data_IF_232478153709
#
_entry.id   IF_232478153709
#
_cell.length_a   1.000
_cell.length_b   1.000
_cell.length_c   1.000
_cell.angle_alpha   90.00
_cell.angle_beta   90.00
_cell.angle_gamma   90.00
#
_symmetry.space_group_name_H-M   'P 1'
#
loop_
_entity.id
_entity.type
_entity.pdbx_description
1 polymer ?
#
# COMPACT_ATOMS: atom_id res chain seq x y z
N UNK A 1 -15.85 -19.41 -9.78
CA UNK A 1 -14.93 -19.64 -8.55
C UNK A 1 -13.63 -20.16 -9.42
N UNK A 2 -12.71 -18.89 -9.16
CA UNK A 2 -11.17 -18.84 -9.43
C UNK A 2 -10.98 -20.06 -8.95
N UNK A 3 -9.91 -21.07 -10.18
CA UNK A 3 -9.69 -21.89 -9.78
C UNK A 3 -7.91 -21.39 -9.04
N UNK A 4 -7.69 -21.74 -7.23
CA UNK A 4 -6.23 -21.68 -6.97
C UNK A 4 -5.38 -22.11 -7.52
N UNK A 5 -4.27 -21.77 -8.03
CA UNK A 5 -3.36 -22.22 -8.44
C UNK A 5 -1.85 -22.11 -7.15
N UNK A 6 -1.68 -22.79 -6.52
CA UNK A 6 -0.73 -22.94 -5.61
C UNK A 6 0.13 -23.80 -6.14
N UNK A 7 1.38 -22.41 -6.25
CA UNK A 7 2.89 -22.76 -6.61
C UNK A 7 3.56 -23.28 -5.47
N UNK A 8 4.63 -23.75 -5.09
CA UNK A 8 5.62 -24.23 -4.57
C UNK A 8 6.36 -23.45 -3.63
N UNK A 9 7.05 -23.00 -2.84
CA UNK A 9 7.71 -21.74 -2.30
C UNK A 9 9.20 -21.89 -3.21
N UNK A 10 9.58 -20.67 -3.46
CA UNK A 10 11.32 -20.60 -4.06
C UNK A 10 12.38 -21.79 -3.53
N UNK A 11 11.71 -21.89 -2.15
CA UNK A 11 12.80 -22.63 -1.56
C UNK A 11 12.85 -24.38 -2.36
N UNK A 12 11.76 -24.62 -3.00
CA UNK A 12 11.54 -25.76 -3.24
C UNK A 12 11.40 -26.45 -5.02
N UNK A 13 11.56 -24.77 -5.80
CA UNK A 13 11.73 -24.51 -6.77
C UNK A 13 13.51 -24.35 -7.32
N UNK A 14 14.05 -24.88 -6.71
CA UNK A 14 15.49 -24.57 -6.70
C UNK A 14 15.96 -23.60 -7.85
N UNK A 15 17.27 -23.11 -7.57
CA UNK A 15 17.39 -22.13 -8.37
C UNK A 15 18.39 -21.86 -9.80
N UNK A 16 17.92 -23.29 -9.96
CA UNK A 16 18.24 -23.96 -11.27
C UNK A 16 17.18 -23.65 -12.53
N UNK A 17 16.16 -23.85 -12.33
CA UNK A 17 15.07 -23.90 -13.22
C UNK A 17 14.86 -22.27 -13.36
N UNK A 18 15.75 -21.06 -13.13
CA UNK A 18 15.58 -19.69 -13.48
C UNK A 18 15.79 -19.76 -15.23
N UNK A 19 16.14 -20.52 -15.84
CA UNK A 19 16.17 -20.46 -17.20
C UNK A 19 15.42 -20.67 -18.05
N UNK A 20 14.13 -21.04 -17.47
CA UNK A 20 12.84 -21.60 -18.72
C UNK A 20 11.70 -20.03 -18.36
N UNK A 21 11.56 -19.75 -19.53
CA UNK A 21 10.44 -18.37 -19.51
C UNK A 21 10.01 -17.68 -18.46
N UNK A 22 10.80 -16.33 -17.96
CA UNK A 22 9.93 -15.73 -16.96
C UNK A 22 8.59 -15.34 -17.63
N UNK A 23 7.75 -15.32 -18.29
CA UNK A 23 5.96 -15.03 -18.13
C UNK A 23 5.81 -14.73 -16.54
N UNK A 24 5.59 -13.10 -16.31
CA UNK A 24 5.40 -12.83 -15.22
C UNK A 24 3.63 -13.18 -15.19
N UNK A 25 3.51 -13.88 -14.43
CA UNK A 25 1.95 -14.86 -13.74
C UNK A 25 1.16 -13.83 -13.43
N UNK A 26 0.08 -13.19 -14.03
CA UNK A 26 -0.42 -12.01 -13.78
C UNK A 26 -1.48 -12.76 -13.08
N UNK A 27 -2.19 -13.15 -11.85
CA UNK A 27 -3.38 -13.56 -11.72
C UNK A 27 -4.77 -12.99 -12.29
N UNK A 28 -5.05 -11.80 -12.27
CA UNK A 28 -5.52 -10.97 -12.96
C UNK A 28 -4.87 -9.78 -13.80
N UNK A 29 -5.00 -9.63 -15.12
CA UNK A 29 -4.92 -8.18 -15.98
C UNK A 29 -5.63 -7.28 -15.84
N UNK A 30 -5.64 -5.81 -15.59
CA UNK A 30 -6.79 -5.27 -15.37
C UNK A 30 -6.56 -3.63 -15.91
N UNK A 31 -7.09 -3.51 -17.09
CA UNK A 31 -6.68 -1.90 -17.45
C UNK A 31 -8.10 -1.02 -17.16
N UNK A 32 -8.43 -1.23 -16.39
CA UNK A 32 -9.61 -0.89 -16.24
C UNK A 32 -9.81 0.64 -14.68
N UNK A 33 -10.67 1.36 -14.95
CA UNK A 33 -10.76 2.48 -13.51
C UNK A 33 -11.96 1.82 -12.63
N UNK A 34 -11.66 2.39 -11.22
CA UNK A 34 -12.77 1.93 -10.37
C UNK A 34 -12.87 0.40 -9.66
N UNK A 35 -11.85 -0.22 -9.55
CA UNK A 35 -12.19 -1.91 -9.29
C UNK A 35 -12.05 -2.07 -7.30
N UNK A 36 -12.94 -2.40 -7.17
CA UNK A 36 -12.91 -2.88 -5.75
C UNK A 36 -12.95 -4.82 -5.91
N UNK A 37 -11.80 -4.86 -5.18
CA UNK A 37 -11.72 -6.35 -4.27
C UNK A 37 -12.39 -6.31 -3.00
N UNK A 38 -13.49 -7.24 -2.62
CA UNK A 38 -13.99 -7.20 -1.22
C UNK A 38 -13.53 -9.18 -1.11
N UNK A 39 -13.26 -9.01 0.28
CA UNK A 39 -13.02 -10.41 0.32
C UNK A 39 -12.79 -11.47 -0.02
N UNK A 40 -11.23 -11.09 -1.15
CA UNK A 40 -11.06 -12.21 -2.32
C UNK A 40 -9.72 -12.11 -1.68
N UNK A 41 -9.37 -13.48 -1.52
CA UNK A 41 -7.93 -14.16 -1.35
C UNK A 41 -7.19 -14.49 -2.66
N UNK A 42 -5.93 -13.45 -2.69
CA UNK A 42 -4.87 -13.83 -3.89
C UNK A 42 -3.62 -14.44 -3.30
N UNK A 43 -3.43 -15.85 -3.63
CA UNK A 43 -2.40 -16.58 -3.18
C UNK A 43 -1.64 -16.94 -4.38
N UNK A 44 -0.38 -16.29 -4.70
CA UNK A 44 0.58 -16.73 -5.61
C UNK A 44 1.95 -16.91 -4.90
N UNK A 45 2.88 -17.83 -5.31
CA UNK A 45 4.30 -17.28 -4.20
C UNK A 45 4.87 -16.66 -5.57
N UNK A 46 4.75 -16.25 -6.99
CA UNK A 46 5.98 -15.63 -7.50
C UNK A 46 4.74 -15.01 -8.30
N UNK A 47 5.14 -13.45 -8.71
CA UNK A 47 4.96 -12.59 -9.37
C UNK A 47 3.42 -12.56 -9.79
N UNK A 48 2.74 -12.45 -9.09
CA UNK A 48 1.09 -12.63 -8.78
C UNK A 48 0.48 -10.84 -9.54
N UNK A 49 1.04 -10.29 -9.13
CA UNK A 49 0.52 -8.72 -9.65
C UNK A 49 -1.08 -8.53 -9.76
N UNK A 50 -2.02 -8.41 -8.76
CA UNK A 50 -3.10 -8.90 -8.77
C UNK A 50 -3.83 -7.65 -9.37
N UNK A 51 -4.96 -7.52 -10.60
CA UNK A 51 -5.43 -6.17 -11.38
C UNK A 51 -4.21 -5.26 -11.56
N UNK A 52 -3.32 -5.85 -12.50
CA UNK A 52 -2.21 -5.12 -12.74
C UNK A 52 -2.39 -4.65 -13.76
N UNK A 53 -2.55 -2.94 -14.18
CA UNK A 53 -2.57 -2.18 -15.25
C UNK A 53 -3.99 -1.16 -14.89
N UNK A 54 -5.02 -1.63 -13.70
CA UNK A 54 -5.84 -0.53 -13.38
C UNK A 54 -5.34 0.96 -12.56
N UNK A 55 -6.23 1.82 -12.47
CA UNK A 55 -5.47 2.88 -12.35
C UNK A 55 -6.24 3.09 -10.55
N UNK A 56 -7.43 3.08 -10.44
CA UNK A 56 -7.86 3.08 -9.15
C UNK A 56 -8.79 1.89 -8.78
N UNK A 57 -7.55 1.14 -7.08
CA UNK A 57 -8.23 -0.31 -7.00
C UNK A 57 -8.65 0.28 -5.15
N UNK A 58 -9.60 -0.86 -4.92
CA UNK A 58 -9.30 -0.70 -3.24
C UNK A 58 -9.52 -2.02 -3.17
N UNK A 59 -8.76 -2.62 -2.41
CA UNK A 59 -8.71 -3.66 -2.07
C UNK A 59 -9.27 -3.75 -0.32
N UNK A 60 -10.18 -4.39 -0.44
CA UNK A 60 -10.94 -4.57 0.90
C UNK A 60 -11.59 -5.77 1.83
N UNK A 61 -10.85 -5.73 2.98
CA UNK A 61 -10.94 -7.29 3.45
C UNK A 61 -10.14 -8.15 2.50
N UNK A 62 -9.19 -7.86 1.86
CA UNK A 62 -8.60 -8.94 1.20
C UNK A 62 -7.33 -9.86 1.80
N UNK A 63 -7.09 -11.01 1.52
CA UNK A 63 -6.06 -11.50 2.17
C UNK A 63 -5.18 -12.04 0.95
N UNK A 64 -3.68 -11.55 0.93
CA UNK A 64 -2.86 -12.20 0.11
C UNK A 64 -1.58 -12.46 0.78
N UNK A 65 -0.81 -13.55 0.12
CA UNK A 65 0.67 -14.14 0.22
C UNK A 65 1.48 -13.85 -1.04
N UNK A 66 2.68 -13.71 -0.83
CA UNK A 66 3.73 -13.10 -1.78
C UNK A 66 5.35 -13.54 -1.00
N UNK A 67 5.89 -13.92 -2.43
CA UNK A 67 7.32 -13.98 -2.50
C UNK A 67 7.85 -12.69 -2.77
N UNK A 68 9.29 -12.32 -3.70
CA UNK A 68 9.70 -11.43 -3.59
C UNK A 68 8.88 -11.19 -5.06
N UNK A 69 8.51 -10.08 -5.25
CA UNK A 69 7.92 -9.01 -6.47
C UNK A 69 6.70 -9.40 -6.69
N UNK A 70 6.01 -9.93 -5.90
CA UNK A 70 4.82 -10.67 -6.16
C UNK A 70 3.46 -9.94 -6.45
N UNK A 71 3.57 -8.88 -5.95
CA UNK A 71 2.41 -8.01 -5.68
C UNK A 71 2.36 -6.58 -6.56
N UNK A 72 1.23 -5.61 -7.07
CA UNK A 72 1.71 -4.63 -7.18
C UNK A 72 1.26 -3.33 -6.39
N UNK A 73 2.58 -2.79 -6.30
CA UNK A 73 2.58 -1.48 -5.34
C UNK A 73 1.60 -0.28 -5.35
N UNK A 74 0.19 -0.64 -6.14
CA UNK A 74 -0.65 0.67 -6.61
C UNK A 74 -2.13 0.30 -5.99
N UNK A 75 -2.89 1.12 -5.41
CA UNK A 75 -4.08 0.63 -4.74
C UNK A 75 -4.52 1.58 -3.44
N UNK A 76 -5.37 1.38 -2.60
CA UNK A 76 -5.77 1.29 -1.39
C UNK A 76 -6.35 0.00 -0.81
N UNK A 77 -5.38 -0.24 0.14
CA UNK A 77 -5.39 -1.73 0.82
C UNK A 77 -6.06 -0.98 2.43
N UNK A 78 -7.44 -1.92 2.39
CA UNK A 78 -8.29 -1.60 3.59
C UNK A 78 -8.39 -2.47 4.34
N UNK A 79 -8.45 -3.17 5.80
CA UNK A 79 -8.32 -4.41 6.22
C UNK A 79 -8.27 -5.28 5.58
N UNK A 80 -6.85 -5.29 5.32
CA UNK A 80 -6.35 -6.30 4.44
C UNK A 80 -5.46 -7.64 5.18
N UNK A 81 -5.06 -8.65 5.23
CA UNK A 81 -3.54 -9.25 5.76
C UNK A 81 -3.11 -9.60 4.37
N UNK A 82 -1.90 -9.34 4.80
CA UNK A 82 -0.83 -9.44 3.94
C UNK A 82 0.21 -10.38 4.48
N UNK A 83 0.69 -11.54 3.86
CA UNK A 83 1.84 -12.56 4.52
C UNK A 83 2.69 -12.48 3.25
N UNK A 84 4.26 -11.59 3.94
CA UNK A 84 5.72 -11.51 3.28
C UNK A 84 6.02 -13.38 3.27
N UNK A 85 6.21 -13.85 2.19
CA UNK A 85 6.97 -14.87 2.19
C UNK A 85 8.70 -14.70 1.48
N UNK A 86 8.76 -13.00 1.47
CA UNK A 86 10.11 -12.92 0.85
C UNK A 86 10.46 -11.21 0.83
N UNK A 87 11.60 -10.90 1.53
CA UNK A 87 11.76 -9.56 1.39
C UNK A 87 11.05 -8.76 0.75
N UNK A 88 11.01 -8.45 -0.11
CA UNK A 88 10.34 -7.39 -1.11
C UNK A 88 9.39 -7.91 -1.50
N UNK A 89 8.25 -7.85 -1.04
CA UNK A 89 6.64 -8.26 -2.00
C UNK A 89 6.15 -7.80 -2.77
N UNK A 90 6.34 -6.32 -2.96
CA UNK A 90 6.18 -5.32 -3.84
C UNK A 90 7.14 -5.28 -4.78
N UNK A 91 7.03 -5.19 -6.17
CA UNK A 91 7.96 -4.81 -7.26
C UNK A 91 8.36 -3.34 -7.30
N UNK A 92 7.22 -2.71 -7.18
CA UNK A 92 7.20 -0.74 -7.23
C UNK A 92 5.81 -0.35 -6.74
N UNK A 93 5.65 0.90 -6.65
CA UNK A 93 4.25 1.31 -6.38
C UNK A 93 4.56 2.51 -7.92
N UNK A 94 3.25 2.91 -8.62
CA UNK A 94 3.27 3.96 -9.55
C UNK A 94 3.50 5.44 -8.83
N UNK A 95 3.44 6.01 -9.41
CA UNK A 95 3.40 7.50 -8.71
C UNK A 95 2.17 8.33 -8.30
N UNK A 96 1.02 7.37 -8.28
CA UNK A 96 0.19 7.11 -7.43
C UNK A 96 0.26 6.62 -5.89
N UNK A 97 1.07 5.28 -5.89
CA UNK A 97 1.50 5.00 -4.74
C UNK A 97 0.72 4.23 -4.23
N UNK A 98 0.70 3.47 -3.09
CA UNK A 98 0.38 2.62 -2.41
C UNK A 98 -0.05 3.51 -0.95
N UNK A 99 -1.26 2.80 -0.34
CA UNK A 99 -2.19 3.52 1.03
C UNK A 99 -2.57 2.32 1.41
N UNK A 100 -2.15 1.61 2.56
CA UNK A 100 -2.50 0.53 3.56
C UNK A 100 -2.59 1.56 5.13
N UNK A 101 -4.35 0.78 4.92
CA UNK A 101 -5.12 1.23 6.39
C UNK A 101 -5.77 0.24 7.34
N UNK A 102 -5.52 0.22 8.29
CA UNK A 102 -5.67 -1.03 9.38
C UNK A 102 -5.47 -2.26 8.51
N UNK A 103 -4.09 -2.46 7.99
CA UNK A 103 -4.11 -3.72 7.65
C UNK A 103 -3.21 -4.70 8.34
N UNK A 104 -2.90 -5.52 7.97
CA UNK A 104 -2.00 -6.73 8.83
C UNK A 104 -0.85 -7.59 8.18
N UNK A 105 0.57 -7.23 8.54
CA UNK A 105 1.61 -7.72 7.55
C UNK A 105 2.15 -8.54 8.36
N UNK A 106 1.92 -10.08 8.00
CA UNK A 106 2.91 -10.94 8.50
C UNK A 106 4.21 -11.48 7.76
N UNK A 107 5.50 -11.11 8.27
CA UNK A 107 6.86 -11.81 8.11
C UNK A 107 6.97 -13.30 8.41
N UNK A 108 6.93 -13.82 7.12
CA UNK A 108 7.13 -15.45 6.90
C UNK A 108 8.37 -15.77 6.47
N UNK A 109 9.22 -14.78 6.63
CA UNK A 109 10.97 -15.51 6.24
C UNK A 109 11.46 -15.25 7.63
N UNK A 110 12.65 -15.83 7.37
CA UNK A 110 13.89 -15.88 8.21
C UNK A 110 14.57 -14.57 8.36
N UNK A 111 14.63 -13.87 7.31
CA UNK A 111 15.37 -12.96 6.53
C UNK A 111 15.87 -11.95 7.71
N UNK A 112 16.48 -11.03 8.62
CA UNK A 112 16.99 -9.97 9.42
C UNK A 112 16.02 -8.56 8.96
N UNK A 113 15.74 -8.46 7.93
CA UNK A 113 15.11 -7.18 7.09
C UNK A 113 13.89 -7.83 6.12
N UNK A 114 13.09 -6.84 6.35
CA UNK A 114 11.46 -6.50 5.37
C UNK A 114 11.74 -4.82 4.47
N UNK A 115 11.58 -5.42 3.64
CA UNK A 115 11.09 -3.94 3.09
C UNK A 115 9.77 -3.80 2.31
N UNK A 116 8.76 -3.48 1.50
CA UNK A 116 7.69 -2.99 1.33
C UNK A 116 8.01 -3.48 -0.53
N UNK A 117 8.82 -2.34 -1.08
CA UNK A 117 9.27 -2.55 -2.59
C UNK A 117 10.66 -3.11 -2.81
N UNK A 118 10.88 -3.55 -4.05
CA UNK A 118 12.11 -3.94 -4.37
C UNK A 118 12.39 -2.33 -5.26
N UNK A 119 11.87 -1.51 -5.98
CA UNK A 119 11.76 -0.36 -6.85
C UNK A 119 11.05 0.53 -5.75
N UNK A 120 10.95 1.57 -6.32
CA UNK A 120 10.73 2.76 -5.42
C UNK A 120 9.30 3.31 -6.15
N UNK A 121 8.61 4.01 -5.41
CA UNK A 121 7.39 4.56 -5.09
C UNK A 121 7.02 5.18 -3.48
N UNK A 122 6.11 5.93 -3.70
CA UNK A 122 5.36 6.49 -2.50
C UNK A 122 4.69 5.22 -1.87
N UNK A 123 4.68 5.19 -0.64
CA UNK A 123 3.74 4.02 0.73
C UNK A 123 3.45 5.45 1.47
N UNK A 124 2.11 4.68 2.01
CA UNK A 124 1.97 5.44 3.63
C UNK A 124 1.17 4.03 3.97
N UNK A 125 0.94 3.87 4.93
CA UNK A 125 0.64 2.79 6.58
C UNK A 125 0.40 3.57 7.49
N UNK A 126 -1.08 3.27 7.36
CA UNK A 126 -1.90 3.83 8.80
C UNK A 126 -2.73 2.66 9.53
N UNK A 127 -1.97 2.89 10.55
CA UNK A 127 -3.07 2.22 11.67
C UNK A 127 -2.76 0.50 11.44
N UNK A 128 -1.84 0.23 11.05
CA UNK A 128 -1.17 -1.30 10.44
C UNK A 128 -0.13 -2.19 11.80
N UNK A 129 -0.37 -3.34 11.76
CA UNK A 129 0.82 -3.99 12.55
C UNK A 129 1.06 -4.76 11.71
N UNK A 130 2.56 -5.08 12.24
CA UNK A 130 3.47 -6.11 11.53
C UNK A 130 3.77 -7.12 12.88
N UNK A 131 3.59 -8.43 11.99
CA UNK A 131 3.86 -9.55 13.15
C UNK A 131 5.06 -10.24 12.67
N UNK A 132 5.68 -10.61 13.55
CA UNK A 132 7.27 -11.01 13.44
C UNK A 132 7.41 -12.20 14.57
N UNK A 133 8.18 -13.16 14.10
CA UNK A 133 8.77 -13.95 14.76
C UNK A 133 9.88 -14.05 15.36
N UNK A 134 10.41 -13.02 15.22
CA UNK A 134 12.13 -12.57 15.60
C UNK A 134 12.22 -10.69 15.11
N UNK A 135 12.90 -10.23 15.99
CA UNK A 135 13.48 -8.79 15.57
C UNK A 135 13.94 -8.72 14.06
N UNK A 136 12.88 -7.99 13.30
CA UNK A 136 13.39 -7.87 11.70
C UNK A 136 13.13 -6.25 11.91
N UNK A 137 13.96 -6.03 10.94
CA UNK A 137 14.16 -4.36 10.40
C UNK A 137 13.14 -4.13 9.40
N UNK A 138 11.54 -3.34 9.82
CA UNK A 138 11.08 -3.03 8.39
C UNK A 138 11.51 -1.31 7.28
N UNK A 139 11.43 -1.46 6.04
CA UNK A 139 11.83 -0.10 5.99
C UNK A 139 11.01 -0.27 4.01
N UNK A 140 10.92 0.82 3.51
CA UNK A 140 10.60 1.04 2.66
C UNK A 140 11.06 0.60 1.20
N UNK A 141 12.37 0.84 1.18
CA UNK A 141 12.90 -0.40 0.12
C UNK A 141 14.43 -0.32 0.33
N UNK A 142 15.09 -1.11 -0.59
CA UNK A 142 16.61 -1.29 -0.13
C UNK A 142 17.19 -0.26 -0.10
N UNK A 143 17.32 0.64 -1.19
CA UNK A 143 18.34 2.07 -1.54
C UNK A 143 17.16 3.15 -2.26
N UNK A 144 16.61 3.54 -1.09
CA UNK A 144 15.59 4.66 -1.69
C UNK A 144 16.20 5.54 -2.41
N UNK A 145 15.28 6.76 -3.06
CA UNK A 145 16.08 7.66 -3.90
C UNK A 145 15.67 8.84 -2.85
N UNK A 146 16.50 9.98 -2.72
CA UNK A 146 16.80 11.11 -1.94
C UNK A 146 15.30 12.06 -1.85
N UNK A 147 14.89 12.10 -3.01
CA UNK A 147 13.52 12.47 -3.47
C UNK A 147 11.87 11.33 -2.63
N UNK A 148 12.38 10.32 -2.37
CA UNK A 148 11.32 9.50 -2.31
C UNK A 148 10.64 9.66 -0.89
N UNK A 149 9.21 10.16 -0.56
CA UNK A 149 8.58 10.34 0.77
C UNK A 149 7.62 9.68 0.70
N UNK A 150 7.58 8.39 2.08
CA UNK A 150 6.98 7.69 2.75
C UNK A 150 6.37 8.42 3.62
N UNK A 151 5.08 7.26 4.09
CA UNK A 151 4.31 8.36 5.30
C UNK A 151 4.05 7.34 6.44
N UNK A 152 3.78 7.28 7.56
CA UNK A 152 3.38 6.37 8.30
C UNK A 152 2.47 7.31 9.64
N UNK A 153 1.78 6.74 10.11
CA UNK A 153 0.94 6.91 11.55
C UNK A 153 0.26 5.63 12.42
N UNK A 154 0.61 5.63 13.53
CA UNK A 154 -0.03 4.18 14.13
C UNK A 154 0.11 2.92 13.71
N UNK A 155 1.85 3.52 13.30
CA UNK A 155 2.13 1.53 13.15
C UNK A 155 2.89 1.14 14.30
N UNK A 156 2.61 -0.24 14.30
CA UNK A 156 2.84 -1.20 15.39
C UNK A 156 3.64 -2.65 15.05
N UNK A 157 4.93 -3.04 15.53
CA UNK A 157 5.24 -4.34 15.40
C UNK A 157 5.23 -5.07 17.01
N UNK A 158 4.12 -5.83 16.71
CA UNK A 158 4.05 -7.25 17.75
C UNK A 158 3.08 -6.26 19.08
N UNK A 159 2.67 -5.30 18.44
CA UNK A 159 1.80 -4.29 19.61
C UNK A 159 2.63 -3.20 20.26
N UNK A 160 3.69 -3.00 19.53
CA UNK A 160 4.76 -2.25 20.24
C UNK A 160 4.85 -0.68 19.31
N UNK A 161 5.07 0.55 18.76
CA UNK A 161 4.98 1.26 18.73
C UNK A 161 6.01 1.36 17.11
N UNK A 162 5.67 1.20 16.13
CA UNK A 162 7.38 0.97 15.41
C UNK A 162 7.48 1.97 13.88
N UNK A 163 9.07 2.60 13.75
CA UNK A 163 9.39 3.07 12.79
C UNK A 163 9.53 2.87 11.55
N UNK A 164 8.87 2.36 9.96
CA UNK A 164 9.31 1.99 9.25
C UNK A 164 10.63 2.82 8.31
N UNK A 165 11.38 2.24 8.06
CA UNK A 165 12.65 2.85 7.88
C UNK A 165 13.74 4.07 8.69
N UNK A 166 13.76 3.54 9.84
CA UNK A 166 13.95 4.41 10.96
C UNK A 166 15.51 4.85 10.42
N UNK A 167 16.63 3.63 10.10
CA UNK A 167 17.63 4.30 9.25
C UNK A 167 17.82 5.44 8.06
N UNK A 168 16.90 5.63 7.42
CA UNK A 168 16.11 6.66 6.62
C UNK A 168 15.41 7.60 6.82
N UNK A 169 15.85 8.69 7.53
CA UNK A 169 14.81 9.65 8.42
C UNK A 169 14.33 10.43 6.93
N UNK A 170 15.25 10.62 6.06
CA UNK A 170 14.32 11.53 5.19
C UNK A 170 13.66 11.20 4.42
N UNK A 171 13.15 9.76 4.46
CA UNK A 171 12.45 9.04 3.55
C UNK A 171 11.54 8.47 4.26
N UNK A 172 11.26 9.07 5.51
CA UNK A 172 10.10 8.32 5.90
C UNK A 172 9.67 9.58 7.02
N UNK A 173 8.07 10.09 7.04
CA UNK A 173 7.37 11.01 7.44
C UNK A 173 6.36 10.28 8.46
N UNK A 174 6.79 10.79 10.06
CA UNK A 174 5.61 10.07 10.75
C UNK A 174 4.95 11.60 10.75
N UNK A 175 3.62 10.75 10.38
CA UNK A 175 2.68 11.81 10.14
C UNK A 175 1.59 12.33 11.96
N UNK A 176 2.23 13.07 12.30
CA UNK A 176 2.17 13.61 13.99
C UNK A 176 1.15 14.89 13.50
N UNK A 177 0.68 15.51 12.27
CA UNK A 177 -0.15 16.76 12.06
C UNK A 177 -1.11 16.46 11.61
N UNK A 178 -2.50 16.57 12.33
CA UNK A 178 -3.53 16.16 12.01
C UNK A 178 -4.23 16.67 10.70
N UNK A 179 -3.52 17.85 9.92
CA UNK A 179 -4.05 18.09 8.74
C UNK A 179 -3.66 17.29 7.59
N UNK A 180 -2.50 16.45 7.66
CA UNK A 180 -2.07 15.20 6.69
C UNK A 180 -2.55 14.09 6.86
N UNK A 181 -3.03 13.48 8.39
CA UNK A 181 -3.57 12.51 8.99
C UNK A 181 -4.83 12.39 8.42
N UNK A 182 -5.63 13.52 8.32
CA UNK A 182 -6.74 13.83 8.05
C UNK A 182 -7.10 12.89 6.81
N UNK A 183 -6.01 13.57 5.69
CA UNK A 183 -6.02 12.63 4.44
C UNK A 183 -6.62 11.14 4.38
N UNK A 184 -6.19 10.79 5.14
CA UNK A 184 -6.44 9.04 5.89
C UNK A 184 -7.00 8.57 6.18
N UNK A 185 -7.58 9.54 7.86
CA UNK A 185 -8.23 8.60 8.88
C UNK A 185 -8.42 10.31 9.60
N UNK A 186 -9.97 9.91 9.55
CA UNK A 186 -10.81 11.09 10.53
C UNK A 186 -11.36 10.09 11.97
N UNK A 187 -11.22 11.10 13.11
CA UNK A 187 -11.67 10.30 14.19
C UNK A 187 -13.04 11.34 14.96
N UNK A 188 -14.26 10.82 14.96
CA UNK A 188 -15.80 11.21 15.29
C UNK A 188 -14.88 11.78 16.78
N UNK A 189 -16.61 12.43 17.56
CA UNK A 189 -16.31 12.49 18.66
C UNK A 189 -16.63 11.80 19.70
N UNK A 190 -16.86 10.41 19.44
CA UNK A 190 -17.22 9.61 20.03
C UNK A 190 -15.54 8.27 19.80
N UNK A 191 -14.35 8.41 19.49
CA UNK A 191 -13.56 7.84 18.99
C UNK A 191 -13.49 6.99 18.29
N UNK A 192 -14.37 6.59 17.62
CA UNK A 192 -14.48 6.12 16.04
C UNK A 192 -13.81 6.60 14.93
N UNK A 193 -12.86 5.74 14.37
CA UNK A 193 -12.38 6.04 13.62
C UNK A 193 -12.91 5.34 11.97
N UNK A 194 -12.51 6.37 11.25
CA UNK A 194 -13.29 6.18 9.63
C UNK A 194 -11.68 6.81 8.66
N UNK A 195 -11.50 5.20 7.85
CA UNK A 195 -10.48 5.51 7.04
C UNK A 195 -11.26 6.47 5.34
N UNK A 196 -10.60 7.34 5.13
CA UNK A 196 -10.76 8.51 4.42
C UNK A 196 -10.90 7.69 2.52
N UNK A 197 -11.24 6.45 2.76
CA UNK A 197 -10.90 6.17 1.07
C UNK A 197 -11.71 6.74 0.14
N UNK A 198 -12.89 8.16 0.54
CA UNK A 198 -13.29 8.87 -0.55
C UNK A 198 -12.08 9.60 -1.21
N UNK A 199 -11.44 10.12 -0.22
CA UNK A 199 -10.28 11.40 -0.64
C UNK A 199 -9.00 10.99 -1.23
N UNK A 200 -8.91 9.01 -1.21
CA UNK A 200 -8.00 8.47 -1.52
C UNK A 200 -8.20 8.17 -3.27
N UNK A 201 -9.44 7.61 -3.38
CA UNK A 201 -10.21 7.29 -4.85
C UNK A 201 -10.93 8.01 -5.40
N UNK A 202 -11.66 9.17 -4.41
CA UNK A 202 -12.57 9.97 -5.39
C UNK A 202 -12.19 10.32 -7.23
N UNK A 203 -11.12 10.65 -7.18
CA UNK A 203 -10.88 11.09 -8.59
C UNK A 203 -11.72 12.18 -8.83
N UNK A 204 -11.77 12.61 -10.30
CA UNK A 204 -12.78 14.02 -10.22
C UNK A 204 -14.00 14.17 -11.10
N UNK A 205 -14.84 12.23 -10.68
CA UNK A 205 -16.24 11.87 -10.95
C UNK A 205 -16.83 10.75 -9.67
N UNK A 206 -16.11 11.55 -8.42
CA UNK A 206 -16.79 10.99 -6.98
C UNK A 206 -16.97 9.73 -6.66
N UNK A 207 -15.95 9.25 -7.50
CA UNK A 207 -16.41 7.14 -6.38
C UNK A 207 -15.70 7.56 -5.26
N UNK A 208 -16.98 6.46 -4.63
CA UNK A 208 -16.90 6.62 -3.28
C UNK A 208 -17.73 4.74 -2.69
N UNK A 209 -16.31 4.08 -3.26
CA UNK A 209 -17.17 2.50 -3.08
C UNK A 209 -17.49 2.31 -2.24
N UNK A 210 -17.15 2.81 -1.08
CA UNK A 210 -17.46 2.24 0.15
C UNK A 210 -18.57 3.27 1.15
N UNK A 211 -19.24 4.32 0.19
CA UNK A 211 -20.35 5.37 0.94
C UNK A 211 -19.48 6.11 1.95
N UNK A 212 -18.57 6.60 2.20
CA UNK A 212 -17.54 7.03 3.19
C UNK A 212 -17.99 8.96 3.27
N UNK A 213 -18.23 9.35 1.80
CA UNK A 213 -18.03 11.14 1.79
C UNK A 213 -18.97 11.58 2.37
N UNK A 214 -20.36 11.12 3.39
CA UNK A 214 -21.00 12.24 4.04
C UNK A 214 -20.47 12.13 5.46
N UNK A 215 -20.12 10.57 5.97
CA UNK A 215 -19.36 10.50 7.04
C UNK A 215 -18.05 11.20 7.01
N UNK A 216 -17.40 11.43 6.02
CA UNK A 216 -15.75 12.08 5.83
C UNK A 216 -16.20 14.06 5.65
N UNK A 217 -17.45 14.28 5.65
CA UNK A 217 -17.38 15.32 5.14
C UNK A 217 -18.33 15.90 6.73
N UNK A 218 -19.07 15.32 7.24
CA UNK A 218 -20.02 15.59 8.76
C UNK A 218 -18.64 15.76 9.27
N UNK A 219 -17.69 14.74 9.55
CA UNK A 219 -16.68 15.20 10.70
C UNK A 219 -15.37 16.34 10.54
N UNK A 220 -15.15 16.60 8.61
CA UNK A 220 -14.58 17.69 8.58
C UNK A 220 -14.93 18.80 8.75
N UNK A 221 -16.48 18.79 8.22
CA UNK A 221 -17.60 20.61 8.56
C UNK A 221 -17.22 21.20 9.88
N UNK A 222 -16.95 19.73 11.01
CA UNK A 222 -17.19 20.22 12.34
C UNK A 222 -15.92 21.39 12.46
N UNK A 223 -14.87 20.95 11.94
CA UNK A 223 -13.55 21.89 12.24
C UNK A 223 -13.23 22.49 10.71
N UNK A 224 -14.25 23.62 10.36
CA UNK A 224 -14.31 24.33 9.27
C UNK A 224 -12.63 25.06 8.74
N UNK A 225 -11.67 24.87 9.39
CA UNK A 225 -10.06 25.26 8.89
C UNK A 225 -9.84 23.34 8.20
N UNK A 226 -10.38 22.38 8.41
CA UNK A 226 -9.72 21.05 7.85
C UNK A 226 -10.05 20.95 6.50
N UNK A 227 -11.20 21.07 6.18
CA UNK A 227 -11.66 21.17 4.76
C UNK A 227 -11.16 22.51 3.93
N UNK A 228 -10.58 23.40 4.17
CA UNK A 228 -10.03 24.81 3.19
C UNK A 228 -8.04 23.72 3.19
N UNK A 229 -7.87 22.70 4.29
CA UNK A 229 -6.34 22.41 4.01
C UNK A 229 -6.24 20.88 3.37
N UNK A 230 -7.40 20.13 3.15
CA UNK A 230 -7.63 18.86 2.82
C UNK A 230 -7.42 19.40 0.93
N UNK A 231 -7.90 20.41 0.53
CA UNK A 231 -8.09 20.89 -0.87
C UNK A 231 -6.79 21.51 -1.10
N UNK A 232 -6.14 22.19 -0.41
CA UNK A 232 -4.62 22.30 -0.68
C UNK A 232 -3.81 21.34 -0.54
N UNK A 233 -3.98 20.51 -0.10
CA UNK A 233 -3.13 19.14 0.35
C UNK A 233 -3.34 18.28 -0.68
N UNK A 234 -4.46 18.25 -1.72
CA UNK A 234 -4.63 17.00 -2.85
C UNK A 234 -4.74 18.35 -3.84
N UNK A 235 -4.11 19.70 -3.97
CA UNK A 235 -3.53 20.17 -4.94
C UNK A 235 -2.34 20.34 -4.97
N UNK A 236 -1.70 20.20 -3.39
CA UNK A 236 -0.37 20.23 -3.72
C UNK A 236 0.41 18.34 -4.05
N UNK A 237 -0.40 17.78 -3.87
CA UNK A 237 -0.09 15.81 -4.20
C UNK A 237 -0.68 16.05 -5.92
N UNK A 238 -1.33 16.88 -7.14
CA UNK A 238 -1.40 17.13 -7.89
C UNK A 238 0.00 17.86 -8.42
N UNK A 239 0.55 18.75 -7.82
CA UNK A 239 2.04 19.39 -8.33
C UNK A 239 3.19 18.72 -7.88
N UNK A 240 3.09 17.45 -7.25
CA UNK A 240 4.32 16.54 -8.02
C UNK A 240 4.07 16.40 -9.48
N UNK A 241 5.39 17.30 -10.41
CA UNK A 241 5.64 17.23 -11.31
C UNK A 241 5.52 16.26 -11.85
N UNK A 242 4.44 15.76 -13.11
CA UNK A 242 4.20 14.40 -14.18
C UNK A 242 5.77 14.76 -14.63
N UNK A 243 6.64 13.85 -14.48
CA UNK A 243 7.93 13.66 -14.91
C UNK A 243 7.37 12.87 -16.55
N UNK A 244 7.25 13.75 -17.83
CA UNK A 244 7.60 13.04 -18.68
C UNK A 244 8.47 12.49 -18.91
N UNK A 245 8.73 11.09 -18.97
CA UNK A 245 10.14 10.62 -20.08
C UNK A 245 10.23 11.53 -21.13
N UNK A 246 11.27 12.25 -21.44
CA UNK A 246 11.85 12.63 -22.72
C UNK A 246 12.30 11.22 -23.78
N UNK A 247 11.03 11.13 -24.70
CA UNK A 247 11.76 10.48 -26.01
C UNK A 247 13.02 10.56 -26.20
N UNK A 248 14.36 10.01 -25.81
CA UNK A 248 15.42 10.00 -26.68
C UNK A 248 15.20 9.35 -28.20
N UNK A 249 15.25 9.98 -28.97
CA UNK A 249 15.01 9.46 -30.42
C UNK A 249 16.45 9.24 -30.69
#
# INVERSE_FOLDING_TARGET
>A
VMSIWKFPLKKELGRKKRNVCHYPGACSYCHGDKIVAENVRFISRLNMNPLNGAKRILFYKCYMESTDDALTGTGVYLNCTLKFYGQKPFWRTDMGGAVFLNSDFYVCHDEDRQYFCKGVGPLTVVDCQFHVRKPVYAGWTHEPSDWLRCYQYGVTMNGQPYVIGADKPYNTVCMEQENVLHAYRLTDENGKVIYNTYNLLRGDDDWDPLQVKDSVRVIGEHDGRIMRICRSVCRSLRWLPLYRPEVIR
#
